data_IF_726973852982
#
_entry.id   IF_726973852982
#
_cell.length_a   1.000
_cell.length_b   1.000
_cell.length_c   1.000
_cell.angle_alpha   90.00
_cell.angle_beta   90.00
_cell.angle_gamma   90.00
#
_symmetry.space_group_name_H-M   'P 1'
#
loop_
_entity.id
_entity.type
_entity.pdbx_description
1 polymer ?
#
# COMPACT_ATOMS: atom_id res chain seq x y z
N UNK A 1 9.63 -21.67 -6.30
CA UNK A 1 9.39 -21.23 -5.03
C UNK A 1 8.96 -19.58 -6.04
N UNK A 2 9.28 -19.03 -6.73
CA UNK A 2 9.09 -17.34 -6.83
C UNK A 2 7.88 -17.22 -7.50
N UNK A 3 7.82 -18.12 -8.27
CA UNK A 3 6.98 -18.20 -9.50
C UNK A 3 5.24 -18.02 -8.44
N UNK A 4 5.36 -19.09 -7.60
CA UNK A 4 3.42 -18.60 -6.78
C UNK A 4 3.94 -17.29 -6.44
N UNK A 5 4.50 -16.82 -6.05
CA UNK A 5 4.62 -15.15 -5.19
C UNK A 5 4.35 -14.20 -6.52
N UNK A 6 4.88 -14.22 -7.39
CA UNK A 6 4.64 -13.82 -8.74
C UNK A 6 3.03 -13.87 -9.16
N UNK A 7 2.03 -14.96 -9.16
CA UNK A 7 0.78 -15.59 -9.91
C UNK A 7 0.12 -14.80 -8.38
N UNK A 8 0.24 -14.65 -7.30
CA UNK A 8 -0.24 -13.93 -6.32
C UNK A 8 -0.43 -12.42 -6.70
N UNK A 9 0.79 -12.10 -6.78
CA UNK A 9 1.38 -11.00 -7.05
C UNK A 9 -0.19 -10.07 -7.90
N UNK A 10 -0.40 -10.90 -9.02
CA UNK A 10 -0.70 -10.57 -10.25
C UNK A 10 -2.11 -10.60 -10.19
N UNK A 11 -2.50 -11.67 -9.17
CA UNK A 11 -4.48 -11.98 -9.04
C UNK A 11 -4.29 -10.72 -7.86
N UNK A 12 -3.70 -10.41 -7.33
CA UNK A 12 -4.17 -8.91 -6.68
C UNK A 12 -4.16 -7.85 -6.97
N UNK A 13 -3.30 -7.28 -8.03
CA UNK A 13 -3.08 -6.54 -9.03
C UNK A 13 -4.43 -6.11 -9.94
N UNK A 14 -4.91 -7.59 -10.32
CA UNK A 14 -6.30 -7.79 -10.83
C UNK A 14 -8.02 -7.45 -10.32
N UNK A 15 -7.50 -8.08 -8.83
CA UNK A 15 -8.32 -7.61 -8.16
C UNK A 15 -8.39 -6.40 -7.50
N UNK A 16 -7.39 -5.69 -7.70
CA UNK A 16 -7.33 -4.05 -6.85
C UNK A 16 -7.75 -3.20 -7.89
N UNK A 17 -7.45 -3.25 -9.23
CA UNK A 17 -7.88 -3.09 -10.82
C UNK A 17 -9.15 -3.08 -11.07
N UNK A 18 -10.16 -3.85 -10.67
CA UNK A 18 -11.25 -3.64 -11.08
C UNK A 18 -12.09 -3.38 -10.22
N UNK A 19 -11.78 -3.70 -8.61
CA UNK A 19 -13.02 -3.20 -7.21
C UNK A 19 -12.74 -1.82 -6.98
N UNK A 20 -11.39 -1.13 -7.48
CA UNK A 20 -11.14 -0.19 -6.63
C UNK A 20 -11.87 1.17 -7.39
N UNK A 21 -11.88 1.34 -8.65
CA UNK A 21 -12.62 1.91 -9.52
C UNK A 21 -14.24 2.05 -9.07
N UNK A 22 -15.04 1.06 -8.65
CA UNK A 22 -16.26 1.17 -9.09
C UNK A 22 -17.31 1.73 -7.12
N UNK A 23 -16.16 1.74 -6.13
CA UNK A 23 -16.67 1.99 -4.77
C UNK A 23 -16.56 3.46 -4.64
N UNK A 24 -16.94 4.41 -5.58
CA UNK A 24 -17.25 5.60 -5.17
C UNK A 24 -18.32 6.28 -4.10
N UNK A 25 -18.53 5.84 -2.57
CA UNK A 25 -19.83 5.87 -1.92
C UNK A 25 -19.28 7.30 -1.23
N UNK A 26 -20.37 8.38 -1.54
CA UNK A 26 -20.65 9.55 -1.25
C UNK A 26 -19.00 10.69 -1.79
N UNK A 27 -18.53 10.17 -2.88
CA UNK A 27 -17.51 11.32 -2.76
C UNK A 27 -16.35 11.19 -2.30
N UNK A 28 -16.26 10.40 -0.92
CA UNK A 28 -15.58 9.81 -0.33
C UNK A 28 -14.59 8.48 -1.15
N UNK A 29 -13.19 8.24 -1.48
CA UNK A 29 -13.18 7.09 -2.31
C UNK A 29 -12.50 6.62 -1.19
N UNK A 30 -13.21 5.61 -0.44
CA UNK A 30 -12.22 4.20 0.33
C UNK A 30 -11.00 4.10 -0.60
N UNK A 31 -9.85 4.67 0.29
CA UNK A 31 -8.36 4.08 -0.15
C UNK A 31 -8.04 2.78 0.64
N UNK A 32 -8.86 1.50 -0.11
CA UNK A 32 -8.73 0.03 0.29
C UNK A 32 -6.62 -0.28 -0.15
N UNK A 33 -6.24 0.35 -0.95
CA UNK A 33 -5.00 0.43 -0.79
C UNK A 33 -4.19 0.51 0.61
N UNK A 34 -4.85 1.92 0.80
CA UNK A 34 -4.13 2.23 1.86
C UNK A 34 -4.13 0.91 3.81
N UNK A 35 -5.41 0.31 3.39
CA UNK A 35 -6.14 -0.99 4.62
C UNK A 35 -5.29 -2.56 3.96
N UNK A 36 -4.69 -2.46 2.94
CA UNK A 36 -4.07 -3.31 2.79
C UNK A 36 -2.44 -2.92 2.66
N UNK A 37 -2.05 -1.85 2.62
CA UNK A 37 -0.46 -1.36 3.19
C UNK A 37 -0.47 -1.32 4.48
N UNK A 38 -1.35 -1.00 5.69
CA UNK A 38 -1.00 -0.95 6.76
C UNK A 38 -0.55 -2.67 7.25
N UNK A 39 -2.06 -3.60 6.65
CA UNK A 39 -1.94 -5.12 6.93
C UNK A 39 -0.81 -5.65 6.71
N UNK A 40 -0.10 -5.45 5.13
CA UNK A 40 0.89 -6.11 4.95
C UNK A 40 2.34 -5.20 5.39
N UNK A 41 2.09 -3.76 6.34
CA UNK A 41 3.34 -3.27 6.72
C UNK A 41 3.13 -3.82 8.67
N UNK A 42 2.24 -4.22 9.06
CA UNK A 42 2.23 -4.85 9.96
C UNK A 42 2.75 -6.15 9.93
N UNK A 43 2.56 -7.01 8.87
CA UNK A 43 3.16 -8.71 9.00
C UNK A 43 4.47 -8.49 8.54
N UNK A 44 5.12 -7.84 7.74
CA UNK A 44 6.11 -7.95 7.01
C UNK A 44 7.25 -6.89 7.54
N UNK A 45 7.03 -6.25 7.72
CA UNK A 45 7.86 -4.91 8.92
C UNK A 45 8.22 -3.95 8.04
N UNK A 46 8.65 -2.82 8.62
CA UNK A 46 8.79 -1.33 7.84
C UNK A 46 9.63 -1.14 6.88
N UNK A 47 10.55 -1.71 6.63
CA UNK A 47 11.30 -1.80 5.18
C UNK A 47 10.00 -1.86 3.32
N UNK A 48 9.44 -3.33 3.91
CA UNK A 48 8.46 -3.67 2.92
C UNK A 48 6.90 -2.89 3.12
N UNK A 49 6.68 -2.22 3.77
CA UNK A 49 5.48 -1.48 3.91
C UNK A 49 6.23 0.00 3.51
N UNK A 50 7.58 0.43 3.89
CA UNK A 50 8.29 1.23 2.56
C UNK A 50 8.04 1.55 1.33
N UNK A 51 8.67 0.71 0.71
CA UNK A 51 8.74 0.11 -0.63
C UNK A 51 7.27 0.03 -0.96
N UNK A 52 6.47 -0.87 -0.65
CA UNK A 52 5.11 -0.89 -1.50
C UNK A 52 4.27 0.12 -1.00
N UNK A 53 4.32 0.98 -0.20
CA UNK A 53 3.73 2.07 0.27
C UNK A 53 4.29 3.48 -0.74
N UNK A 54 5.51 3.59 -1.27
CA UNK A 54 6.22 4.59 -1.98
C UNK A 54 5.86 3.81 -3.73
N UNK A 55 5.89 2.70 -4.06
CA UNK A 55 5.23 2.08 -5.42
C UNK A 55 4.07 2.09 -5.62
N UNK A 56 2.93 2.24 -4.94
CA UNK A 56 2.01 2.27 -4.90
C UNK A 56 1.34 3.88 -4.80
N UNK A 57 1.64 4.45 -3.96
CA UNK A 57 1.74 5.83 -3.93
C UNK A 57 2.05 6.21 -5.06
N UNK A 58 3.57 6.19 -5.69
CA UNK A 58 4.07 7.12 -6.70
C UNK A 58 3.14 6.24 -8.19
N UNK A 59 2.84 5.38 -8.01
CA UNK A 59 1.61 4.36 -8.97
C UNK A 59 0.12 5.50 -9.18
N UNK A 60 -0.13 5.93 -8.05
CA UNK A 60 -1.36 6.97 -7.83
C UNK A 60 -0.93 8.15 -8.17
N UNK A 61 0.11 8.52 -8.17
CA UNK A 61 0.37 9.93 -8.22
C UNK A 61 0.91 10.52 -9.95
N UNK A 62 0.39 9.03 -10.64
CA UNK A 62 0.59 9.07 -11.95
C UNK A 62 -0.84 9.05 -12.60
N UNK A 63 -1.73 8.61 -11.79
CA UNK A 63 -3.04 8.66 -12.25
C UNK A 63 -3.74 9.80 -11.66
N UNK A 64 -3.26 10.51 -10.70
CA UNK A 64 -3.74 11.86 -10.47
C UNK A 64 -3.18 13.14 -11.30
N UNK A 65 -3.99 14.41 -10.57
CA UNK A 65 -3.56 15.50 -11.23
C UNK A 65 -2.03 15.73 -11.54
N UNK A 66 -0.98 16.05 -12.40
CA UNK A 66 0.15 16.18 -12.42
C UNK A 66 0.80 17.01 -11.55
N UNK A 67 -0.09 18.10 -10.49
CA UNK A 67 0.17 18.70 -9.43
C UNK A 67 0.82 18.64 -8.53
N UNK A 68 0.42 16.77 -8.20
CA UNK A 68 0.75 16.05 -6.80
C UNK A 68 1.47 15.11 -7.11
N UNK A 69 2.43 15.16 -8.28
CA UNK A 69 3.56 13.87 -8.21
C UNK A 69 4.65 13.92 -7.31
N UNK A 70 4.31 12.65 -6.28
CA UNK A 70 5.51 12.31 -5.50
C UNK A 70 4.45 12.45 -3.88
N UNK A 71 3.52 13.03 -3.81
CA UNK A 71 2.97 13.55 -2.33
C UNK A 71 2.21 12.22 -1.64
N UNK A 72 1.25 11.24 -3.18
CA UNK A 72 0.84 9.93 -2.67
C UNK A 72 2.10 8.96 -2.27
N UNK A 73 3.18 9.38 -3.35
CA UNK A 73 4.58 8.02 -2.94
C UNK A 73 4.79 8.45 -1.44
N UNK A 74 5.13 9.53 -0.51
CA UNK A 74 5.78 10.03 0.44
C UNK A 74 4.68 9.55 1.66
N UNK A 75 3.19 10.37 1.20
CA UNK A 75 2.14 9.39 2.11
C UNK A 75 2.47 8.07 2.40
N UNK A 76 2.27 7.05 1.70
CA UNK A 76 2.22 6.22 1.61
C UNK A 76 3.12 5.67 2.35
N UNK A 77 4.37 5.76 1.98
CA UNK A 77 5.66 5.33 2.20
C UNK A 77 6.14 5.40 3.92
N UNK A 78 5.50 6.40 4.25
CA UNK A 78 5.25 7.14 6.15
C UNK A 78 4.69 6.11 6.61
N UNK A 79 3.42 6.19 6.09
CA UNK A 79 2.58 5.22 6.81
C UNK A 79 2.65 3.86 6.82
N UNK A 80 3.31 3.23 5.62
CA UNK A 80 3.84 1.99 5.55
C UNK A 80 4.99 1.61 6.64
N UNK A 81 5.95 2.97 7.02
CA UNK A 81 7.04 2.81 8.21
C UNK A 81 6.83 2.96 9.35
N UNK A 82 5.86 4.09 9.96
CA UNK A 82 4.93 3.91 10.87
C UNK A 82 4.94 2.75 11.29
N UNK A 83 3.60 1.97 10.46
CA UNK A 83 3.11 0.89 10.89
C UNK A 83 4.20 -0.32 11.20
N UNK A 84 4.87 -0.14 10.58
CA UNK A 84 6.09 -1.59 10.75
C UNK A 84 7.06 -1.37 11.26
N UNK A 85 7.50 -0.07 11.90
CA UNK A 85 7.70 -0.02 13.40
C UNK A 85 6.96 -0.32 14.49
N UNK A 86 5.89 -0.02 14.29
CA UNK A 86 5.06 -0.17 15.44
C UNK A 86 4.88 -1.85 15.66
N UNK A 87 4.91 -2.82 14.94
CA UNK A 87 5.25 -3.98 14.51
C UNK A 87 6.95 -4.55 15.27
N UNK A 88 7.62 -4.03 15.29
CA UNK A 88 8.98 -4.54 14.70
C UNK A 88 9.28 -3.81 16.31
N UNK A 89 8.63 -2.83 17.16
CA UNK A 89 8.33 -3.17 18.87
C UNK A 89 7.14 -3.81 19.17
N UNK A 90 6.66 -3.91 19.16
CA UNK A 90 5.40 -4.75 19.53
C UNK A 90 5.79 -6.21 19.53
N UNK A 91 6.87 -6.93 18.21
CA UNK A 91 7.10 -8.40 18.36
C UNK A 91 8.95 -8.55 18.93
N UNK A 92 9.44 -6.91 19.56
CA UNK A 92 10.80 -7.07 20.26
C UNK A 92 10.38 -7.99 21.64
N UNK A 93 9.28 -7.71 22.24
CA UNK A 93 8.95 -7.83 23.75
C UNK A 93 8.55 -9.59 23.91
N UNK A 94 9.25 -10.18 23.55
CA UNK A 94 8.63 -11.72 23.08
C UNK A 94 9.97 -12.97 23.07
#
# INVERSE_FOLDING_TARGET
MIVKHIGLLLLAFIIQSTVVEHIAIWGIKPDFILIILIYVSLRSGSLIGVILGFSIGLLQDFYGPPANLGLNALCKSLLGFGVGIGKEELYKDS
#
